data_IF_900142443448
#
_entry.id   IF_900142443448
#
_cell.length_a   1.000
_cell.length_b   1.000
_cell.length_c   1.000
_cell.angle_alpha   90.00
_cell.angle_beta   90.00
_cell.angle_gamma   90.00
#
_symmetry.space_group_name_H-M   'P 1'
#
loop_
_entity.id
_entity.type
_entity.pdbx_description
1 polymer ?
#
# COMPACT_ATOMS: atom_id res chain seq x y z
N UNK A 1 -5.91 -22.28 -5.89
CA UNK A 1 -7.29 -21.54 -4.97
C UNK A 1 -7.71 -20.77 -5.87
N UNK A 2 -9.05 -20.43 -6.13
CA UNK A 2 -9.98 -19.73 -7.02
C UNK A 2 -9.72 -18.68 -5.97
N UNK A 3 -9.86 -17.08 -6.55
CA UNK A 3 -10.30 -15.68 -5.85
C UNK A 3 -11.32 -15.26 -6.76
N UNK A 4 -12.07 -14.31 -5.72
CA UNK A 4 -13.10 -13.58 -6.59
C UNK A 4 -12.17 -12.15 -5.92
N UNK A 5 -12.56 -10.88 -7.11
CA UNK A 5 -12.13 -9.56 -6.46
C UNK A 5 -13.39 -9.16 -7.12
N UNK A 6 -14.00 -8.40 -5.96
CA UNK A 6 -15.37 -7.45 -6.57
C UNK A 6 -14.56 -6.16 -7.11
N UNK A 7 -15.59 -5.39 -8.12
CA UNK A 7 -15.13 -4.15 -8.80
C UNK A 7 -14.79 -3.14 -7.56
N UNK A 8 -13.52 -2.87 -7.69
CA UNK A 8 -12.63 -1.13 -7.39
C UNK A 8 -13.56 -0.14 -7.11
N UNK A 9 -14.54 -0.19 -7.07
CA UNK A 9 -15.77 1.02 -6.50
C UNK A 9 -15.63 1.51 -4.95
N UNK A 10 -14.24 1.90 -4.65
CA UNK A 10 -13.39 2.12 -3.08
C UNK A 10 -12.79 3.52 -2.55
N UNK A 11 -13.31 4.12 -2.13
CA UNK A 11 -12.76 5.27 -1.12
C UNK A 11 -11.23 5.78 -1.90
N UNK A 12 -10.33 6.46 -2.33
CA UNK A 12 -9.29 7.09 -2.45
C UNK A 12 -8.65 6.95 -1.11
N UNK A 13 -7.62 6.64 -0.93
CA UNK A 13 -6.87 6.89 0.61
C UNK A 13 -5.16 7.42 0.65
N UNK A 14 -4.88 7.62 1.59
CA UNK A 14 -3.34 8.34 1.21
C UNK A 14 -2.41 6.71 2.21
N UNK A 15 -1.45 6.08 1.70
CA UNK A 15 -0.78 5.03 2.14
C UNK A 15 0.17 5.46 2.75
N UNK A 16 0.32 5.47 3.58
CA UNK A 16 1.85 5.63 4.27
C UNK A 16 2.31 4.06 5.15
N UNK A 17 3.75 4.02 4.43
CA UNK A 17 4.62 3.09 5.08
C UNK A 17 5.79 3.64 5.71
N UNK A 18 5.60 3.30 7.30
CA UNK A 18 6.26 3.56 8.28
C UNK A 18 7.63 2.94 8.58
N UNK A 19 8.88 3.60 9.02
CA UNK A 19 10.09 2.96 8.92
C UNK A 19 10.21 1.48 10.18
N UNK A 20 9.08 1.17 10.88
CA UNK A 20 8.68 0.48 12.15
C UNK A 20 7.82 -0.75 11.92
N UNK A 21 7.87 -1.71 13.03
CA UNK A 21 6.82 -2.33 13.01
C UNK A 21 5.87 -1.66 14.20
N UNK A 22 4.84 -1.34 13.39
CA UNK A 22 3.44 -1.65 14.86
C UNK A 22 2.92 -2.91 15.17
N UNK A 23 2.74 -2.91 16.58
CA UNK A 23 2.29 -4.40 16.81
C UNK A 23 0.67 -4.21 16.95
N UNK A 24 -0.08 -3.27 16.72
CA UNK A 24 -1.75 -2.84 16.69
C UNK A 24 -2.11 -2.74 15.21
N UNK A 25 -3.04 -3.53 14.85
CA UNK A 25 -3.98 -3.81 14.05
C UNK A 25 -5.09 -3.34 14.02
N UNK A 26 -5.55 -2.37 13.26
CA UNK A 26 -7.41 -1.60 13.17
C UNK A 26 -7.00 -0.01 13.36
N UNK A 27 -8.35 0.28 13.41
CA UNK A 27 -8.40 1.58 13.28
C UNK A 27 -7.42 2.98 14.51
N UNK A 28 -7.01 4.02 13.90
CA UNK A 28 -6.02 4.45 14.33
C UNK A 28 -6.78 6.21 14.22
N UNK A 29 -6.30 7.31 15.17
CA UNK A 29 -6.78 8.67 14.99
C UNK A 29 -5.47 9.08 14.50
N UNK A 30 -4.83 8.67 12.88
CA UNK A 30 -4.10 9.28 12.05
C UNK A 30 -3.94 10.50 11.73
N UNK A 31 -5.21 11.08 11.43
CA UNK A 31 -5.88 12.53 11.02
C UNK A 31 -5.55 13.33 12.21
N UNK A 32 -5.48 13.12 13.28
CA UNK A 32 -5.17 14.28 14.36
C UNK A 32 -3.96 14.48 14.84
N UNK A 33 -2.98 13.12 14.81
CA UNK A 33 -1.71 12.68 15.47
C UNK A 33 -0.72 13.14 13.92
N UNK A 34 -0.81 11.51 13.39
CA UNK A 34 0.21 11.52 12.13
C UNK A 34 -0.03 12.55 10.91
N UNK A 35 -1.31 12.79 10.09
CA UNK A 35 -1.53 13.30 9.36
C UNK A 35 -1.11 14.85 9.24
N UNK A 36 -1.74 15.82 10.48
CA UNK A 36 -1.18 16.87 11.12
C UNK A 36 -0.01 16.62 11.62
N UNK A 37 1.01 15.98 11.41
CA UNK A 37 2.59 16.73 11.96
C UNK A 37 3.02 16.68 10.25
N UNK A 38 2.29 16.25 9.06
CA UNK A 38 2.89 16.57 7.61
C UNK A 38 3.42 17.62 7.43
N UNK A 39 4.20 18.09 6.61
CA UNK A 39 5.07 19.07 6.08
C UNK A 39 5.70 18.92 4.84
N UNK A 40 5.87 19.85 4.02
CA UNK A 40 6.39 19.54 2.35
C UNK A 40 7.46 20.30 2.59
N UNK A 41 9.00 19.81 2.53
CA UNK A 41 10.07 20.58 2.47
C UNK A 41 10.82 19.43 1.55
N UNK A 42 11.70 20.58 1.27
CA UNK A 42 13.05 19.89 0.54
C UNK A 42 14.55 19.53 0.76
N UNK A 43 14.58 18.28 0.53
CA UNK A 43 15.56 17.76 0.83
C UNK A 43 16.71 17.12 -0.01
N UNK A 44 17.76 17.87 -0.09
CA UNK A 44 18.57 17.64 -1.06
C UNK A 44 18.07 17.58 -2.65
N UNK A 45 17.52 18.69 -2.77
CA UNK A 45 16.65 18.82 -4.32
C UNK A 45 15.69 18.02 -4.59
N UNK A 46 14.93 17.50 -3.91
CA UNK A 46 13.67 16.59 -3.71
C UNK A 46 12.82 16.97 -3.04
N UNK A 47 11.32 17.13 -3.59
CA UNK A 47 10.27 17.66 -2.43
C UNK A 47 9.78 16.03 -1.82
N UNK A 48 10.09 16.21 -0.30
CA UNK A 48 9.65 15.63 0.79
C UNK A 48 8.60 15.80 1.63
N UNK A 49 7.99 14.76 2.16
CA UNK A 49 6.90 14.85 3.41
C UNK A 49 7.83 14.10 4.42
N UNK A 50 7.95 15.29 5.42
CA UNK A 50 8.33 15.19 6.71
C UNK A 50 7.09 14.90 7.55
N UNK A 51 7.11 13.95 8.43
CA UNK A 51 6.01 13.36 9.54
C UNK A 51 6.72 13.31 10.93
N UNK A 52 5.91 13.18 11.90
CA UNK A 52 6.40 13.10 12.95
C UNK A 52 5.80 11.76 13.88
N UNK A 53 6.53 10.51 14.22
CA UNK A 53 5.77 9.11 14.86
C UNK A 53 6.69 8.86 15.87
N UNK A 54 5.67 8.81 17.14
CA UNK A 54 6.38 8.50 18.47
C UNK A 54 7.81 9.61 18.43
N UNK A 55 7.18 11.19 18.03
CA UNK A 55 8.52 11.96 18.08
C UNK A 55 9.87 12.31 17.56
N UNK A 56 9.86 10.54 16.67
CA UNK A 56 10.52 10.42 15.57
C UNK A 56 10.52 10.99 14.55
N UNK A 57 11.57 11.91 13.79
CA UNK A 57 11.57 12.75 12.63
C UNK A 57 11.56 11.80 11.61
N UNK A 58 10.49 11.96 10.29
CA UNK A 58 10.43 10.64 9.42
C UNK A 58 10.46 11.51 8.31
N UNK A 59 11.20 11.15 7.32
CA UNK A 59 11.78 11.93 5.70
C UNK A 59 10.78 10.83 4.84
N UNK A 60 9.43 11.33 4.22
CA UNK A 60 8.59 10.83 3.32
C UNK A 60 9.04 10.93 1.71
N UNK A 61 9.10 9.92 0.86
CA UNK A 61 9.15 10.27 -0.27
C UNK A 61 7.87 9.73 -0.99
N UNK A 62 7.34 10.20 -1.92
CA UNK A 62 6.50 9.34 -3.13
C UNK A 62 6.34 8.65 -4.09
N UNK A 63 6.23 7.37 -3.83
CA UNK A 63 6.66 6.40 -4.98
C UNK A 63 5.15 6.01 -5.80
N UNK A 64 5.11 7.06 -6.83
CA UNK A 64 4.29 6.57 -7.86
C UNK A 64 3.94 5.05 -8.44
N UNK A 65 2.96 4.45 -8.51
CA UNK A 65 2.78 3.48 -9.27
C UNK A 65 2.24 3.18 -10.66
N UNK A 66 2.98 4.17 -11.51
CA UNK A 66 2.52 4.85 -12.85
C UNK A 66 1.18 4.42 -13.32
N UNK A 67 0.25 3.97 -14.15
CA UNK A 67 -0.64 3.68 -14.66
C UNK A 67 -1.65 2.61 -13.93
N UNK A 68 -0.97 1.68 -13.03
CA UNK A 68 -1.82 1.50 -12.16
C UNK A 68 -1.88 1.66 -10.64
N UNK A 69 -3.32 0.71 -10.44
CA UNK A 69 -3.90 1.65 -9.38
C UNK A 69 -3.92 0.17 -7.62
N UNK A 70 -3.43 0.98 -6.62
CA UNK A 70 -3.62 0.29 -5.55
C UNK A 70 -4.29 -0.35 -4.96
N UNK A 71 -4.73 -1.17 -4.59
CA UNK A 71 -6.05 -1.66 -3.80
C UNK A 71 -5.82 -2.06 -2.37
N UNK A 72 -6.51 -1.95 -1.21
CA UNK A 72 -6.51 -2.55 -0.28
C UNK A 72 -7.57 -3.10 0.10
N UNK A 73 -7.47 -4.29 0.13
CA UNK A 73 -8.86 -5.30 0.80
C UNK A 73 -9.06 -6.21 1.50
N UNK A 74 -9.94 -6.49 2.60
CA UNK A 74 -9.99 -7.50 3.13
C UNK A 74 -10.87 -8.69 2.59
N UNK A 75 -9.98 -9.48 2.90
CA UNK A 75 -10.51 -11.02 2.99
C UNK A 75 -11.47 -11.83 3.73
N UNK A 76 -12.29 -12.57 2.76
CA UNK A 76 -13.23 -13.14 3.52
C UNK A 76 -12.93 -14.94 2.70
N UNK A 77 -13.65 -15.69 3.69
CA UNK A 77 -13.38 -16.82 3.12
C UNK A 77 -15.29 -17.26 2.50
N UNK A 78 -15.54 -18.19 1.89
CA UNK A 78 -16.74 -18.41 1.26
C UNK A 78 -16.98 -19.60 0.84
N UNK A 79 -17.77 -20.35 1.04
CA UNK A 79 -17.85 -22.03 0.20
C UNK A 79 -19.14 -21.98 -1.06
N UNK A 80 -18.66 -22.21 -1.75
CA UNK A 80 -19.60 -22.46 -3.37
C UNK A 80 -19.65 -24.17 -3.81
N UNK A 81 -20.41 -24.36 -3.83
CA UNK A 81 -20.97 -25.71 -4.33
C UNK A 81 -20.20 -25.48 -5.76
N UNK A 82 -19.53 -26.30 -6.51
CA UNK A 82 -19.47 -26.82 -7.63
C UNK A 82 -20.18 -27.63 -8.24
N UNK A 83 -21.69 -27.63 -8.86
CA UNK A 83 -22.10 -28.04 -9.77
C UNK A 83 -21.53 -28.99 -10.88
N UNK A 84 -20.54 -28.65 -11.02
CA UNK A 84 -19.91 -30.54 -12.49
C UNK A 84 -19.39 -31.06 -11.62
N UNK A 85 -18.76 -31.36 -10.09
CA UNK A 85 -18.31 -32.32 -9.75
C UNK A 85 -18.65 -32.54 -8.18
N UNK A 86 -20.12 -31.74 -7.95
CA UNK A 86 -20.83 -32.24 -6.68
C UNK A 86 -19.37 -31.79 -5.43
N UNK A 87 -18.65 -31.40 -5.52
CA UNK A 87 -17.89 -30.99 -3.99
C UNK A 87 -17.99 -29.48 -4.21
N UNK A 88 -18.35 -29.32 -2.68
CA UNK A 88 -17.57 -28.00 -2.13
C UNK A 88 -16.17 -27.08 -1.63
N UNK A 89 -16.18 -25.86 -2.81
CA UNK A 89 -14.82 -25.08 -2.92
C UNK A 89 -14.54 -24.33 -2.15
N UNK A 90 -13.63 -23.82 -1.43
CA UNK A 90 -13.41 -23.03 -0.23
C UNK A 90 -12.78 -21.87 -1.26
N UNK A 91 -13.20 -20.87 -1.51
CA UNK A 91 -13.00 -19.67 -2.32
C UNK A 91 -12.55 -18.70 -1.51
N UNK A 92 -11.22 -18.03 -1.30
CA UNK A 92 -10.86 -16.83 -1.00
C UNK A 92 -11.18 -15.26 -1.95
N UNK A 93 -12.00 -14.69 -1.49
CA UNK A 93 -13.01 -13.37 -1.54
C UNK A 93 -12.38 -12.27 -0.82
N UNK A 94 -12.15 -11.25 -1.95
CA UNK A 94 -11.05 -9.83 -1.75
C UNK A 94 -12.09 -9.08 -2.40
N UNK A 95 -12.75 -7.89 -0.94
CA UNK A 95 -13.42 -6.75 -1.07
C UNK A 95 -12.80 -6.10 -0.83
N UNK A 96 -12.82 -5.51 -1.92
CA UNK A 96 -11.99 -3.62 -1.99
C UNK A 96 -12.41 -3.13 -0.85
N UNK A 97 -11.78 -2.37 0.17
CA UNK A 97 -11.84 -1.48 1.02
C UNK A 97 -11.28 0.22 0.84
N UNK A 98 -9.98 0.43 0.12
CA UNK A 98 -9.47 1.40 -0.49
C UNK A 98 -8.65 1.25 -1.49
N UNK A 99 -8.75 2.27 -2.52
CA UNK A 99 -7.40 2.44 -3.48
C UNK A 99 -6.86 3.73 -3.40
N UNK A 100 -5.30 3.89 -3.82
CA UNK A 100 -4.20 4.16 -3.50
C UNK A 100 -3.67 4.81 -4.86
N UNK A 101 -3.27 5.53 -5.52
CA UNK A 101 -2.41 5.92 -6.51
C UNK A 101 -1.09 6.09 -6.24
N UNK A 102 -0.32 6.23 -4.94
CA UNK A 102 0.74 6.21 -4.43
C UNK A 102 1.29 6.21 -3.15
N UNK A 103 2.38 6.05 -3.18
CA UNK A 103 2.70 5.35 -1.72
C UNK A 103 3.61 6.14 -0.97
N UNK A 104 3.55 6.66 -0.15
CA UNK A 104 4.66 7.67 1.16
C UNK A 104 5.50 6.71 1.54
N UNK A 105 6.87 6.74 1.40
CA UNK A 105 7.79 5.59 1.83
C UNK A 105 8.49 6.62 3.26
N UNK A 106 8.46 6.10 3.99
CA UNK A 106 9.14 6.95 5.17
C UNK A 106 10.57 6.58 5.40
N UNK A 107 11.93 6.90 5.51
CA UNK A 107 12.96 6.61 6.58
C UNK A 107 13.24 7.74 7.53
N UNK A 108 13.58 6.93 8.62
CA UNK A 108 14.31 7.81 9.77
C UNK A 108 15.48 8.69 9.91
N UNK A 109 15.01 9.79 9.77
CA UNK A 109 16.15 11.05 10.25
C UNK A 109 16.77 11.00 8.85
N UNK A 110 16.43 10.41 8.00
CA UNK A 110 16.93 10.06 6.57
C UNK A 110 16.00 10.12 4.95
N UNK A 111 16.00 10.33 3.78
CA UNK A 111 15.42 9.49 2.93
C UNK A 111 15.38 8.37 2.89
N UNK A 112 14.02 7.62 2.51
CA UNK A 112 14.27 6.17 1.59
C UNK A 112 15.65 6.00 1.33
N UNK A 113 16.68 4.81 1.21
CA UNK A 113 17.27 3.94 0.20
C UNK A 113 16.98 4.25 -1.03
N UNK A 114 17.62 4.24 -2.11
CA UNK A 114 17.37 3.99 -3.22
C UNK A 114 17.30 2.53 -3.57
N UNK A 115 18.06 1.62 -2.84
CA UNK A 115 17.86 0.14 -3.31
C UNK A 115 16.51 -0.22 -1.94
N UNK A 116 15.75 0.82 -1.77
CA UNK A 116 14.53 0.40 -1.09
C UNK A 116 13.44 -0.69 -2.40
N UNK A 117 13.03 -1.31 -1.35
CA UNK A 117 12.38 -2.61 -2.14
C UNK A 117 11.33 -1.79 -2.48
N UNK A 118 10.34 -0.81 -1.73
CA UNK A 118 9.61 -0.01 -2.28
C UNK A 118 9.77 0.57 -3.19
N UNK A 119 10.72 0.91 -3.64
CA UNK A 119 11.16 2.34 -4.80
C UNK A 119 11.30 1.38 -6.24
N UNK A 120 12.00 -0.18 -6.22
CA UNK A 120 11.99 -1.19 -7.04
C UNK A 120 10.60 -1.37 -7.49
N UNK A 121 9.28 -1.40 -7.30
CA UNK A 121 8.23 -1.46 -7.60
C UNK A 121 7.79 -1.74 -9.19
N UNK A 122 8.49 -0.09 -9.83
CA UNK A 122 8.38 -0.34 -10.83
C UNK A 122 9.15 -0.77 -11.73
N UNK A 123 10.61 -1.06 -11.25
CA UNK A 123 11.46 -2.14 -11.94
C UNK A 123 11.36 -3.22 -12.27
N UNK A 124 10.41 -4.13 -11.12
CA UNK A 124 10.28 -5.27 -10.91
C UNK A 124 8.96 -5.42 -12.31
N UNK A 125 7.37 -4.13 -12.15
CA UNK A 125 7.33 -4.61 -13.15
C UNK A 125 7.54 -4.56 -14.63
N UNK A 126 8.64 -3.76 -14.84
CA UNK A 126 9.21 -3.71 -16.50
C UNK A 126 9.96 -4.97 -17.11
N UNK A 127 10.51 -6.05 -15.67
CA UNK A 127 10.56 -6.86 -15.80
C UNK A 127 9.76 -8.26 -16.14
N UNK A 128 8.94 -7.99 -15.38
CA UNK A 128 7.69 -9.00 -15.34
C UNK A 128 6.97 -8.85 -17.03
N UNK A 129 6.62 -7.37 -17.33
CA UNK A 129 6.29 -7.61 -18.87
C UNK A 129 7.83 -7.89 -19.62
N UNK A 130 8.82 -7.77 -19.72
CA UNK A 130 9.37 -8.41 -20.43
C UNK A 130 9.68 -10.01 -20.49
N UNK A 131 9.21 -10.70 -19.70
CA UNK A 131 9.32 -11.87 -19.22
C UNK A 131 8.06 -12.60 -19.89
N UNK A 132 6.67 -11.83 -19.61
CA UNK A 132 5.41 -12.83 -19.57
C UNK A 132 4.88 -11.35 -20.50
N UNK A 133 5.61 -10.41 -21.46
CA UNK A 133 5.00 -9.75 -22.40
C UNK A 133 5.50 -10.87 -24.14
#
# INVERSE_FOLDING_TARGET
MKTIIHNADAPLAELNLVPCKIQYTGPSNTKDYFSASKKKEKWQDKEVVIANFRGLKLIGENIQLGDKLGVVCNTSEISRENSEEGSVETLKELNPIAVFEKVIVYGHDSCPSENNKWKMLNEWEAIADAING
#
